data_IF_517790890075
#
_entry.id   IF_517790890075
#
_cell.length_a   1.000
_cell.length_b   1.000
_cell.length_c   1.000
_cell.angle_alpha   90.00
_cell.angle_beta   90.00
_cell.angle_gamma   90.00
#
_symmetry.space_group_name_H-M   'P 1'
#
loop_
_entity.id
_entity.type
_entity.pdbx_description
1 polymer ?
#
# COMPACT_ATOMS: atom_id res chain seq x y z
N UNK A 1 -8.23 -6.48 17.71
CA UNK A 1 -8.44 -6.39 16.55
C UNK A 1 -6.73 -6.97 15.80
N UNK A 2 -6.97 -7.91 15.00
CA UNK A 2 -5.66 -8.39 14.35
C UNK A 2 -5.83 -8.03 12.57
N UNK A 3 -4.45 -7.80 12.59
CA UNK A 3 -4.55 -7.23 11.15
C UNK A 3 -2.73 -7.77 10.42
N UNK A 4 -2.75 -7.23 9.02
CA UNK A 4 -1.17 -7.70 8.98
C UNK A 4 -0.25 -6.18 8.21
N UNK A 5 -1.15 -5.26 8.57
CA UNK A 5 -0.50 -3.98 8.38
C UNK A 5 -1.06 -2.66 9.13
N UNK A 6 0.22 -2.19 9.50
CA UNK A 6 0.67 -1.20 10.83
C UNK A 6 1.38 0.30 10.32
N UNK A 7 0.82 1.56 10.60
CA UNK A 7 1.45 2.71 10.37
C UNK A 7 1.53 2.66 11.70
N UNK A 8 3.07 3.66 11.76
CA UNK A 8 3.63 4.04 13.08
C UNK A 8 4.05 5.78 12.79
N UNK A 9 3.53 6.35 13.94
CA UNK A 9 4.58 7.43 13.99
C UNK A 9 5.52 7.34 15.02
N UNK A 10 7.00 7.24 14.90
CA UNK A 10 7.80 6.80 15.74
C UNK A 10 8.61 8.49 16.11
N UNK A 11 8.84 8.68 17.04
CA UNK A 11 8.85 9.78 17.90
C UNK A 11 10.31 9.75 17.74
N UNK A 12 11.17 11.08 16.89
CA UNK A 12 12.65 10.48 17.35
C UNK A 12 13.12 11.70 18.39
N UNK A 13 12.55 12.16 19.11
CA UNK A 13 13.04 13.28 19.89
C UNK A 13 12.64 12.52 21.54
N UNK A 14 11.83 11.06 21.56
CA UNK A 14 11.52 10.49 22.80
C UNK A 14 12.60 9.76 22.30
N UNK A 15 12.59 8.75 21.13
CA UNK A 15 13.71 7.69 21.14
C UNK A 15 14.64 7.84 19.44
N UNK A 16 15.88 7.38 19.73
CA UNK A 16 16.53 7.11 18.14
C UNK A 16 16.10 6.05 16.84
N UNK A 17 16.56 6.65 16.11
CA UNK A 17 16.02 5.32 14.90
C UNK A 17 17.47 3.99 14.81
N UNK A 18 18.59 4.41 15.37
CA UNK A 18 19.28 3.53 16.08
C UNK A 18 18.67 2.74 17.05
N UNK A 19 18.25 3.17 17.96
CA UNK A 19 17.56 2.20 19.18
C UNK A 19 16.39 1.09 18.59
N UNK A 20 15.45 2.03 17.19
CA UNK A 20 14.84 0.85 16.18
C UNK A 20 15.62 0.15 16.02
N UNK A 21 16.10 0.15 14.82
CA UNK A 21 16.83 -0.80 14.16
C UNK A 21 17.56 -1.86 14.99
N UNK A 22 18.09 -1.48 16.14
CA UNK A 22 18.80 -2.78 17.50
C UNK A 22 18.19 -3.49 18.15
N UNK A 23 17.32 -2.31 18.97
CA UNK A 23 16.38 -3.23 19.99
C UNK A 23 14.91 -3.40 19.66
N UNK A 24 14.36 -2.74 18.39
CA UNK A 24 12.78 -2.94 18.17
C UNK A 24 12.88 -4.09 16.73
N UNK A 25 13.50 -3.41 15.39
CA UNK A 25 13.36 -4.15 14.34
C UNK A 25 13.74 -6.06 14.52
N UNK A 26 14.41 -6.09 15.56
CA UNK A 26 14.66 -7.80 15.33
C UNK A 26 13.54 -8.61 16.58
N UNK A 27 12.80 -7.73 16.81
CA UNK A 27 11.64 -8.40 17.91
C UNK A 27 10.60 -8.45 17.18
N UNK A 28 10.25 -7.69 15.37
CA UNK A 28 9.09 -7.97 14.74
C UNK A 28 8.97 -9.24 14.47
N UNK A 29 8.84 -10.25 15.07
CA UNK A 29 8.70 -11.37 14.12
C UNK A 29 7.87 -11.63 13.68
N UNK A 30 7.51 -12.14 11.92
CA UNK A 30 6.81 -12.52 11.17
C UNK A 30 6.89 -11.47 10.58
N UNK A 31 8.16 -9.83 10.52
CA UNK A 31 7.73 -9.00 9.66
C UNK A 31 8.50 -9.23 8.00
N UNK A 32 7.48 -9.00 7.38
CA UNK A 32 7.76 -9.62 5.53
C UNK A 32 8.34 -8.37 5.12
N UNK A 33 7.96 -7.07 5.40
CA UNK A 33 8.10 -5.58 5.07
C UNK A 33 8.18 -4.60 5.93
N UNK A 34 9.40 -3.93 5.77
CA UNK A 34 8.94 -2.74 6.76
C UNK A 34 9.61 -1.55 5.31
N UNK A 35 8.89 -0.20 6.05
CA UNK A 35 9.80 1.16 5.19
C UNK A 35 9.41 1.78 6.08
N UNK A 36 10.38 2.86 6.46
CA UNK A 36 10.31 3.74 7.22
C UNK A 36 11.31 5.23 6.56
N UNK A 37 10.41 6.49 6.72
CA UNK A 37 11.53 7.71 6.35
C UNK A 37 11.07 9.01 7.44
N UNK A 38 12.30 9.53 8.14
CA UNK A 38 13.09 10.70 8.93
C UNK A 38 11.85 11.70 8.22
N UNK A 39 10.95 12.59 8.90
CA UNK A 39 10.49 14.27 8.53
C UNK A 39 10.25 14.65 9.86
N UNK A 40 10.37 15.84 9.37
CA UNK A 40 10.00 17.63 10.35
C UNK A 40 8.53 17.70 10.15
N UNK A 41 7.75 17.74 11.29
CA UNK A 41 6.37 17.79 11.63
C UNK A 41 6.16 19.24 10.76
N UNK A 42 4.78 19.46 10.07
CA UNK A 42 4.74 20.98 9.69
C UNK A 42 4.53 21.89 10.50
N UNK A 43 3.63 21.34 11.47
CA UNK A 43 3.09 22.43 12.43
C UNK A 43 4.07 22.86 13.58
N UNK A 44 4.76 21.97 14.53
CA UNK A 44 5.48 21.46 15.06
C UNK A 44 7.10 21.79 15.06
N UNK A 45 7.43 21.24 14.24
CA UNK A 45 8.71 21.04 13.79
C UNK A 45 9.56 19.86 14.35
N UNK A 46 8.75 18.89 14.77
CA UNK A 46 9.50 17.62 16.21
C UNK A 46 9.77 16.76 14.77
N UNK A 47 10.99 16.09 14.93
CA UNK A 47 11.28 15.12 14.23
C UNK A 47 10.92 14.06 14.67
N UNK A 48 10.07 13.46 13.45
CA UNK A 48 9.46 11.56 13.70
C UNK A 48 9.91 10.88 12.30
N UNK A 49 9.73 9.81 12.66
CA UNK A 49 9.60 8.98 11.48
C UNK A 49 8.44 8.04 11.36
N UNK A 50 7.64 8.21 10.03
CA UNK A 50 6.70 7.26 9.54
C UNK A 50 7.15 5.94 8.91
N UNK A 51 6.63 5.01 9.68
CA UNK A 51 6.85 3.39 9.86
C UNK A 51 5.91 2.52 9.29
N UNK A 52 6.06 1.93 7.75
CA UNK A 52 4.66 1.09 7.67
C UNK A 52 5.61 -0.12 7.67
N UNK A 53 4.93 -1.07 8.24
CA UNK A 53 5.08 -2.71 8.48
C UNK A 53 3.80 -3.31 7.98
N UNK A 54 4.42 -4.42 7.23
CA UNK A 54 3.43 -5.66 6.86
C UNK A 54 3.74 -7.02 7.34
N UNK A 55 3.22 -7.92 7.81
CA UNK A 55 3.47 -9.28 8.49
C UNK A 55 2.89 -10.29 7.60
N UNK A 56 3.40 -11.12 7.81
CA UNK A 56 2.95 -12.43 6.96
C UNK A 56 1.99 -12.81 7.44
N UNK A 57 1.61 -12.80 8.92
CA UNK A 57 0.63 -13.13 9.45
C UNK A 57 -0.15 -12.14 10.64
N UNK A 58 -1.43 -12.16 10.58
CA UNK A 58 -1.96 -11.02 11.35
C UNK A 58 -1.45 -10.80 12.94
N UNK A 59 -1.00 -9.84 13.23
CA UNK A 59 -0.86 -9.55 14.57
C UNK A 59 -1.47 -8.58 15.19
N UNK A 60 -2.39 -8.68 16.57
CA UNK A 60 -2.76 -7.78 17.44
C UNK A 60 -2.55 -6.19 17.55
N UNK A 61 -3.08 -5.15 17.83
CA UNK A 61 -2.76 -4.20 17.82
C UNK A 61 -2.17 -4.00 19.40
N UNK A 62 -2.84 -4.97 20.78
CA UNK A 62 -1.95 -4.67 21.69
C UNK A 62 -0.65 -5.93 21.72
N UNK A 63 -0.24 -6.53 21.16
CA UNK A 63 1.16 -7.07 21.05
C UNK A 63 2.00 -6.23 20.29
N UNK A 64 1.52 -5.38 19.07
CA UNK A 64 2.43 -4.42 18.90
C UNK A 64 2.63 -2.81 19.55
N UNK A 65 1.68 -2.55 20.17
CA UNK A 65 1.73 -1.48 21.41
C UNK A 65 2.56 -1.72 22.38
N UNK A 66 2.35 -2.97 22.81
CA UNK A 66 3.58 -3.42 23.92
C UNK A 66 4.94 -3.11 23.56
N UNK A 67 5.16 -3.57 21.87
CA UNK A 67 6.93 -2.95 21.26
C UNK A 67 7.08 -1.64 21.62
N UNK A 68 5.91 -0.65 21.00
CA UNK A 68 6.46 0.60 20.55
C UNK A 68 5.36 1.53 21.45
N UNK A 69 5.35 0.89 22.53
CA UNK A 69 4.85 1.65 23.65
C UNK A 69 4.60 3.60 24.14
N UNK A 70 5.41 4.30 23.78
CA UNK A 70 5.39 5.77 23.26
C UNK A 70 5.28 6.28 21.94
N UNK A 71 4.87 5.18 20.78
CA UNK A 71 4.84 5.75 19.73
C UNK A 71 3.29 5.52 19.04
N UNK A 72 2.98 6.57 18.55
CA UNK A 72 1.34 6.67 18.20
C UNK A 72 1.35 5.15 16.84
N UNK A 73 0.58 4.39 17.13
CA UNK A 73 0.56 3.28 16.08
C UNK A 73 -1.19 2.98 15.40
N UNK A 74 -1.46 3.28 14.03
CA UNK A 74 -2.38 2.43 13.63
C UNK A 74 -2.66 1.49 12.83
N UNK A 75 -3.96 1.02 12.77
CA UNK A 75 -3.63 0.17 11.83
C UNK A 75 -4.42 0.91 9.96
N UNK A 76 -2.94 0.26 9.17
CA UNK A 76 -3.52 0.55 7.66
C UNK A 76 -4.60 1.21 7.19
N UNK A 77 -4.90 2.43 6.89
CA UNK A 77 -5.59 3.38 5.76
C UNK A 77 -5.50 3.23 5.02
N UNK A 78 -6.27 3.10 3.26
CA UNK A 78 -5.46 3.03 2.08
C UNK A 78 -4.89 1.89 1.95
N UNK A 79 -4.41 2.50 0.28
CA UNK A 79 -3.44 0.64 -0.38
C UNK A 79 -2.58 0.66 0.24
N UNK A 80 -1.62 -0.55 0.07
CA UNK A 80 0.18 -0.79 0.65
C UNK A 80 0.62 0.44 -0.07
N UNK A 81 0.38 0.25 -1.24
CA UNK A 81 1.23 1.52 -2.12
C UNK A 81 1.19 3.03 -1.42
N UNK A 82 -0.13 3.54 -1.20
CA UNK A 82 -0.29 4.65 -0.35
C UNK A 82 0.64 4.76 0.63
N UNK A 83 0.53 3.72 1.50
CA UNK A 83 0.78 3.73 2.82
C UNK A 83 2.73 3.70 2.86
N UNK A 84 3.42 3.19 1.40
CA UNK A 84 4.60 2.84 0.96
C UNK A 84 5.31 4.71 0.97
N UNK A 85 4.49 4.94 -0.79
CA UNK A 85 4.37 6.35 -0.83
C UNK A 85 4.71 7.57 0.56
N UNK A 86 3.98 7.15 1.20
CA UNK A 86 3.90 8.55 2.26
C UNK A 86 5.16 7.81 3.40
N UNK A 87 5.34 6.80 3.47
CA UNK A 87 6.43 6.78 4.32
C UNK A 87 7.99 7.42 3.51
N UNK A 88 8.02 7.12 2.14
CA UNK A 88 9.67 7.53 1.48
C UNK A 88 8.99 9.11 0.73
N UNK A 89 7.97 9.66 0.98
CA UNK A 89 7.82 11.21 -0.19
C UNK A 89 8.99 12.18 0.55
N UNK A 90 9.66 12.21 -0.98
CA UNK A 90 10.73 13.12 -0.65
C UNK A 90 10.89 14.73 -0.58
N UNK A 91 9.21 15.22 -0.14
CA UNK A 91 9.12 16.89 -0.27
C UNK A 91 9.65 17.01 1.41
N UNK A 92 9.50 16.17 2.10
CA UNK A 92 9.10 16.78 3.71
C UNK A 92 10.52 15.91 4.34
N UNK A 93 11.29 14.95 3.75
CA UNK A 93 12.40 14.02 4.18
C UNK A 93 13.84 14.57 4.98
N UNK A 94 13.87 14.86 5.57
CA UNK A 94 15.03 15.38 6.45
C UNK A 94 16.29 14.61 5.88
N UNK A 95 16.47 13.25 5.76
CA UNK A 95 17.68 12.70 4.82
C UNK A 95 17.21 11.14 4.22
N UNK A 96 17.65 11.30 2.87
CA UNK A 96 17.56 9.82 2.35
C UNK A 96 18.30 8.75 3.19
N UNK A 97 19.22 8.98 3.93
CA UNK A 97 19.85 8.21 4.35
C UNK A 97 19.62 7.51 6.07
N UNK A 98 18.70 8.24 6.29
CA UNK A 98 17.86 7.47 7.44
C UNK A 98 16.72 7.01 7.17
N UNK A 99 16.46 6.22 5.81
CA UNK A 99 15.18 5.68 5.24
C UNK A 99 15.46 4.06 5.99
N UNK A 100 14.24 3.42 6.43
CA UNK A 100 14.51 2.25 6.68
C UNK A 100 13.63 1.33 5.41
N UNK A 101 14.42 0.69 4.83
CA UNK A 101 13.83 -0.35 3.98
C UNK A 101 14.58 -1.92 4.05
N UNK A 102 13.71 -2.88 4.29
CA UNK A 102 14.52 -4.11 5.21
C UNK A 102 13.38 -4.86 4.79
N UNK A 103 13.22 -6.15 4.00
CA UNK A 103 13.23 -7.39 3.08
C UNK A 103 11.66 -6.71 2.02
N UNK A 104 13.00 -6.71 0.74
CA UNK A 104 11.99 -6.53 -0.05
C UNK A 104 10.66 -7.38 -0.28
N UNK A 105 9.42 -6.52 0.10
CA UNK A 105 8.45 -7.43 -0.99
C UNK A 105 8.55 -7.95 -2.49
N UNK A 106 8.48 -8.97 -2.94
CA UNK A 106 8.46 -9.42 -4.37
C UNK A 106 7.37 -8.46 -4.81
N UNK A 107 7.25 -8.31 -6.09
CA UNK A 107 6.29 -7.37 -6.68
C UNK A 107 5.09 -7.59 -6.76
N UNK A 108 4.92 -8.64 -6.12
CA UNK A 108 3.38 -9.32 -5.66
C UNK A 108 2.60 -8.52 -4.96
N UNK A 109 3.24 -8.09 -3.90
CA UNK A 109 2.91 -7.24 -2.83
C UNK A 109 2.42 -5.56 -3.46
N UNK A 110 3.24 -4.90 -4.19
CA UNK A 110 3.51 -3.97 -4.71
C UNK A 110 2.27 -3.85 -6.06
N UNK A 111 2.38 -4.90 -6.75
CA UNK A 111 1.22 -5.20 -7.54
C UNK A 111 -0.36 -4.68 -6.35
N UNK A 112 -0.56 -3.61 -6.43
CA UNK A 112 -2.21 -3.26 -6.43
C UNK A 112 -2.85 -4.16 -7.10
N UNK A 113 -3.35 -4.71 -7.15
CA UNK A 113 -4.45 -5.47 -7.78
C UNK A 113 -4.64 -4.25 -8.90
N UNK A 114 -4.10 -3.90 -9.43
CA UNK A 114 -4.43 -3.21 -10.91
C UNK A 114 -5.88 -3.46 -10.59
N UNK A 115 -6.26 -2.46 -10.70
CA UNK A 115 -7.98 -3.27 -10.43
C UNK A 115 -8.20 -3.74 -11.53
N UNK A 116 -8.14 -4.69 -11.54
CA UNK A 116 -8.38 -5.98 -13.16
C UNK A 116 -9.86 -5.24 -13.54
N UNK A 117 -10.71 -4.65 -12.97
CA UNK A 117 -11.28 -4.00 -13.64
C UNK A 117 -11.32 -2.41 -14.69
N UNK A 118 -9.95 -2.24 -13.46
CA UNK A 118 -8.94 -0.81 -14.44
C UNK A 118 -8.82 -1.60 -15.83
N UNK A 119 -8.10 -2.31 -15.82
CA UNK A 119 -7.36 -3.08 -16.85
C UNK A 119 -8.03 -3.26 -17.99
N UNK A 120 -9.42 -3.85 -17.64
CA UNK A 120 -10.81 -4.49 -18.60
C UNK A 120 -11.22 -2.92 -18.88
N UNK A 121 -11.18 -2.30 -18.35
CA UNK A 121 -11.98 -0.24 -19.02
C UNK A 121 -10.80 -0.18 -19.94
N UNK A 122 -9.50 -0.28 -19.73
CA UNK A 122 -8.29 0.20 -20.23
C UNK A 122 -8.43 -0.61 -22.17
N UNK A 123 -8.23 -2.07 -21.53
CA UNK A 123 -8.21 -2.88 -22.91
C UNK A 123 -9.72 -2.64 -23.85
N UNK A 124 -10.87 -2.17 -23.05
CA UNK A 124 -12.17 -2.01 -23.92
C UNK A 124 -12.09 -0.49 -24.75
N UNK A 125 -11.33 0.57 -23.96
CA UNK A 125 -11.20 1.74 -24.54
C UNK A 125 -10.30 1.50 -26.37
N UNK A 126 -9.15 0.62 -25.57
CA UNK A 126 -7.99 0.54 -26.29
C UNK A 126 -8.34 -0.33 -27.97
N UNK A 127 -9.72 -0.97 -27.68
CA UNK A 127 -10.54 -1.31 -28.98
C UNK A 127 -10.44 -3.02 -28.71
N UNK A 128 -10.51 -3.47 -27.41
CA UNK A 128 -10.66 -4.75 -27.16
C UNK A 128 -11.35 -5.56 -27.64
N UNK A 129 -12.01 -6.37 -28.31
CA UNK A 129 -13.40 -7.40 -28.59
C UNK A 129 -13.65 -7.99 -27.22
N UNK A 130 -15.13 -7.78 -27.30
CA UNK A 130 -15.26 -8.92 -25.63
C UNK A 130 -14.88 -9.92 -25.22
N UNK A 131 -14.61 -10.60 -26.74
CA UNK A 131 -14.45 -11.87 -27.04
C UNK A 131 -12.69 -11.94 -26.32
N UNK A 132 -12.06 -11.09 -26.96
CA UNK A 132 -10.73 -11.13 -26.13
C UNK A 132 -10.45 -10.64 -24.64
N UNK A 133 -11.33 -9.57 -23.85
CA UNK A 133 -11.54 -9.55 -23.19
C UNK A 133 -11.89 -10.87 -21.78
N UNK A 134 -13.16 -11.41 -22.71
CA UNK A 134 -12.99 -12.93 -22.13
C UNK A 134 -11.68 -14.09 -21.84
N UNK A 135 -11.53 -13.74 -22.70
CA UNK A 135 -9.99 -14.62 -22.76
C UNK A 135 -9.04 -14.18 -21.94
N UNK A 136 -8.66 -13.26 -21.73
CA UNK A 136 -7.54 -12.32 -21.34
C UNK A 136 -7.83 -12.78 -19.59
N UNK A 137 -9.34 -12.53 -19.26
CA UNK A 137 -9.95 -12.38 -17.75
C UNK A 137 -10.60 -13.25 -17.54
N UNK A 138 -10.76 -14.80 -17.50
CA UNK A 138 -11.41 -15.85 -17.79
C UNK A 138 -12.13 -15.99 -16.30
N UNK A 139 -11.47 -15.74 -15.02
CA UNK A 139 -12.15 -15.81 -13.78
C UNK A 139 -12.98 -14.89 -13.61
N UNK A 140 -12.74 -13.52 -14.22
CA UNK A 140 -13.53 -12.33 -13.56
C UNK A 140 -14.76 -12.57 -14.69
N UNK A 141 -14.64 -13.52 -15.87
CA UNK A 141 -15.75 -13.63 -17.10
C UNK A 141 -16.58 -14.81 -16.54
N UNK A 142 -16.18 -15.50 -15.85
CA UNK A 142 -16.80 -16.56 -15.42
C UNK A 142 -17.75 -15.71 -14.13
N UNK A 143 -17.41 -15.45 -13.30
CA UNK A 143 -18.53 -14.97 -11.95
C UNK A 143 -18.99 -13.88 -12.16
N UNK A 144 -18.60 -13.02 -13.35
CA UNK A 144 -18.83 -11.50 -12.91
C UNK A 144 -19.86 -11.26 -14.88
N UNK A 145 -19.80 -12.26 -15.83
CA UNK A 145 -20.32 -12.26 -16.87
C UNK A 145 -21.35 -10.93 -17.82
N UNK A 146 -22.49 -11.11 -16.89
CA UNK A 146 -23.45 -9.89 -17.35
C UNK A 146 -22.79 -8.40 -16.96
N UNK A 147 -22.35 -8.24 -15.47
CA UNK A 147 -21.84 -7.27 -15.50
C UNK A 147 -20.45 -6.92 -16.47
N UNK A 148 -19.88 -7.79 -16.88
CA UNK A 148 -18.58 -7.42 -17.59
C UNK A 148 -19.57 -7.23 -18.96
N UNK A 149 -20.29 -7.55 -19.30
CA UNK A 149 -20.93 -7.34 -20.77
C UNK A 149 -22.01 -6.21 -20.84
N UNK A 150 -22.36 -5.52 -19.81
CA UNK A 150 -23.26 -4.27 -19.50
C UNK A 150 -21.95 -3.63 -19.92
N UNK A 151 -21.09 -3.43 -18.84
CA UNK A 151 -19.76 -2.51 -18.52
C UNK A 151 -19.16 -2.26 -20.38
N UNK A 152 -19.20 -3.28 -20.71
CA UNK A 152 -18.78 -2.98 -22.56
C UNK A 152 -19.51 -2.74 -23.34
N UNK A 153 -20.45 -2.88 -23.21
CA UNK A 153 -21.33 -2.23 -24.04
C UNK A 153 -21.95 -0.59 -23.89
N UNK A 154 -21.70 -0.19 -22.43
CA UNK A 154 -21.86 1.04 -22.35
C UNK A 154 -20.83 1.60 -23.03
N UNK A 155 -19.17 1.40 -22.64
CA UNK A 155 -18.46 1.76 -23.37
C UNK A 155 -18.07 1.92 -24.73
N UNK A 156 -18.87 1.23 -25.00
CA UNK A 156 -18.56 0.89 -26.83
C UNK A 156 -19.57 2.00 -27.00
N UNK A 157 -20.56 2.42 -26.61
CA UNK A 157 -21.77 3.81 -27.33
C UNK A 157 -21.21 5.00 -27.05
N UNK A 158 -20.42 4.99 -25.63
CA UNK A 158 -19.64 6.59 -25.59
C UNK A 158 -18.42 6.59 -26.39
N UNK A 159 -17.99 5.51 -26.51
CA UNK A 159 -16.81 5.66 -27.94
C UNK A 159 -17.20 5.80 -29.07
N UNK A 160 -18.59 5.57 -29.39
CA UNK A 160 -19.17 5.74 -30.83
C UNK A 160 -19.58 6.93 -31.00
N UNK A 161 -20.33 7.78 -29.61
CA UNK A 161 -20.93 8.77 -29.78
C UNK A 161 -19.68 10.14 -29.95
N UNK A 162 -18.06 9.67 -29.61
CA UNK A 162 -17.59 10.67 -29.58
C UNK A 162 -16.26 10.48 -31.29
N UNK A 163 -16.91 9.75 -31.85
CA UNK A 163 -16.18 9.53 -33.11
C UNK A 163 -17.38 10.89 -34.35
N UNK A 164 -18.17 11.11 -33.82
CA UNK A 164 -19.35 12.13 -34.36
C UNK A 164 -19.34 13.61 -34.50
#
# INVERSE_FOLDING_TARGET
MKTRDYMITYNLEKDSISNFKENILPQLNNCQYIVGGEENGEENGYLHCHIFIHFKNPISFDSLQKKFKIHHIETRKGSIKDCINYCIKTESKVDINNLIIENTIQDSLFQDKENVYDMIIEDIICGSTFRQILIKYPKIALYNYSNLKNIYNDLQEEVAKKQI
#
